data_IF_076210387249
#
_entry.id   IF_076210387249
#
_cell.length_a   1.000
_cell.length_b   1.000
_cell.length_c   1.000
_cell.angle_alpha   90.00
_cell.angle_beta   90.00
_cell.angle_gamma   90.00
#
_symmetry.space_group_name_H-M   'P 1'
#
loop_
_entity.id
_entity.type
_entity.pdbx_description
1 polymer ?
#
# COMPACT_ATOMS: atom_id res chain seq x y z
N UNK A 1 30.70 -22.53 36.45
CA UNK A 1 29.58 -22.15 36.13
C UNK A 1 29.68 -21.54 34.92
N UNK A 2 29.29 -21.11 33.78
CA UNK A 2 29.26 -21.00 32.80
C UNK A 2 27.87 -19.91 32.32
N UNK A 3 28.40 -18.49 32.26
CA UNK A 3 27.22 -17.62 31.87
C UNK A 3 27.28 -17.64 30.65
N UNK A 4 26.06 -17.65 30.06
CA UNK A 4 25.49 -17.81 29.03
C UNK A 4 25.47 -16.11 28.95
N UNK A 5 25.94 -15.33 27.77
CA UNK A 5 25.32 -14.10 27.31
C UNK A 5 24.14 -14.31 26.15
N UNK A 6 23.14 -13.83 26.40
CA UNK A 6 21.86 -13.34 25.47
C UNK A 6 22.47 -12.44 24.62
N UNK A 7 21.70 -12.80 23.52
CA UNK A 7 22.35 -11.54 22.42
C UNK A 7 21.23 -10.10 22.56
N UNK A 8 22.10 -9.01 22.59
CA UNK A 8 21.34 -7.82 23.29
C UNK A 8 19.95 -7.34 22.80
N UNK A 9 19.17 -7.57 23.40
CA UNK A 9 17.81 -6.94 22.75
C UNK A 9 17.83 -5.66 22.55
N UNK A 10 16.98 -5.19 21.39
CA UNK A 10 16.81 -3.80 20.74
C UNK A 10 16.00 -3.08 21.14
N UNK A 11 16.23 -2.65 22.44
CA UNK A 11 15.19 -1.86 23.23
C UNK A 11 14.66 -0.24 22.22
N UNK A 12 13.81 -0.78 21.69
CA UNK A 12 13.37 0.39 20.74
C UNK A 12 12.35 1.41 22.52
N UNK A 13 12.74 2.43 22.43
CA UNK A 13 12.35 3.61 23.18
C UNK A 13 11.91 4.54 22.47
N UNK A 14 10.49 4.59 22.97
CA UNK A 14 9.34 5.56 22.15
C UNK A 14 9.58 7.10 23.31
N UNK A 15 10.61 7.51 22.81
CA UNK A 15 11.02 8.58 23.74
C UNK A 15 9.93 9.76 22.44
N UNK A 16 8.82 9.94 23.39
CA UNK A 16 8.29 11.31 22.75
C UNK A 16 7.84 11.50 20.97
N UNK A 17 6.75 10.77 20.45
CA UNK A 17 6.29 10.99 18.93
C UNK A 17 6.55 12.76 18.46
N UNK A 18 7.53 12.98 17.64
CA UNK A 18 7.34 14.14 17.34
C UNK A 18 6.28 14.74 17.04
N UNK A 19 5.75 16.28 17.29
CA UNK A 19 4.98 16.90 16.85
C UNK A 19 4.20 16.58 15.47
N UNK A 20 3.35 16.40 15.00
CA UNK A 20 2.76 16.16 14.02
C UNK A 20 3.84 17.00 12.95
N UNK A 21 4.50 17.01 11.84
CA UNK A 21 4.62 18.23 10.71
C UNK A 21 3.91 19.18 11.11
N UNK A 22 4.37 20.71 10.84
CA UNK A 22 3.43 21.57 10.62
C UNK A 22 3.06 21.41 9.60
N UNK A 23 1.89 21.56 9.46
CA UNK A 23 0.71 22.07 8.16
C UNK A 23 1.85 20.93 6.84
N UNK A 24 1.91 20.04 6.63
CA UNK A 24 2.16 19.78 5.15
C UNK A 24 1.69 20.00 3.82
N UNK A 25 2.46 20.60 2.71
CA UNK A 25 2.45 21.08 1.35
C UNK A 25 1.05 20.66 1.03
N UNK A 26 -0.17 21.67 0.45
CA UNK A 26 -1.68 21.30 0.01
C UNK A 26 -1.24 20.67 -1.45
N UNK A 27 -0.32 19.99 -1.72
CA UNK A 27 0.08 19.22 -2.32
C UNK A 27 0.85 17.52 -1.84
N UNK A 28 0.06 16.69 -1.72
CA UNK A 28 0.42 15.43 -1.30
C UNK A 28 0.37 14.34 -2.40
N UNK A 29 0.98 13.86 -2.46
CA UNK A 29 1.33 12.59 -3.70
C UNK A 29 -0.44 11.58 -3.22
N UNK A 30 -0.79 10.91 -4.43
CA UNK A 30 -1.96 10.62 -3.76
C UNK A 30 -1.77 8.73 -4.26
N UNK A 31 -1.56 8.34 -3.13
CA UNK A 31 -1.42 6.50 -3.20
C UNK A 31 -2.59 6.09 -3.02
N UNK A 32 -2.91 5.04 -3.39
CA UNK A 32 -4.34 3.91 -3.42
C UNK A 32 -3.85 2.58 -2.86
N UNK A 33 -4.85 2.08 -2.35
CA UNK A 33 -4.36 0.64 -1.81
C UNK A 33 -4.66 -0.84 -2.76
N UNK A 34 -2.96 -1.13 -2.61
CA UNK A 34 -2.98 -2.10 -3.84
C UNK A 34 -3.89 -3.34 -3.79
N UNK A 35 -4.72 -3.29 -4.87
CA UNK A 35 -5.68 -4.49 -5.44
C UNK A 35 -5.20 -5.00 -6.64
N UNK A 36 -5.04 -6.42 -6.78
CA UNK A 36 -4.73 -6.68 -8.28
C UNK A 36 -5.97 -6.52 -8.95
N UNK A 37 -5.78 -5.99 -10.52
CA UNK A 37 -6.69 -5.75 -11.29
C UNK A 37 -8.08 -6.86 -11.57
N UNK A 38 -7.53 -8.52 -11.38
CA UNK A 38 -8.17 -9.36 -11.15
C UNK A 38 -9.12 -9.27 -10.26
N UNK A 39 -8.79 -8.70 -9.03
CA UNK A 39 -9.59 -9.17 -7.65
C UNK A 39 -10.61 -7.99 -7.92
N UNK A 40 -10.25 -6.54 -8.93
CA UNK A 40 -11.33 -5.27 -8.86
C UNK A 40 -12.32 -6.20 -10.27
N UNK A 41 -11.75 -6.54 -10.62
CA UNK A 41 -13.18 -7.20 -11.62
C UNK A 41 -13.88 -8.36 -11.10
N UNK A 42 -13.04 -9.60 -10.69
CA UNK A 42 -14.14 -10.66 -9.90
C UNK A 42 -14.68 -9.69 -8.94
N UNK A 43 -14.95 -8.34 -7.89
CA UNK A 43 -16.06 -7.81 -7.41
C UNK A 43 -16.47 -7.11 -8.00
N UNK A 44 -15.84 -5.97 -9.23
CA UNK A 44 -16.75 -5.13 -10.07
C UNK A 44 -16.94 -4.01 -8.91
N UNK A 45 -15.90 -3.24 -8.62
CA UNK A 45 -16.06 -2.44 -7.50
C UNK A 45 -15.41 -1.54 -8.19
N UNK A 46 -15.75 -0.59 -8.24
CA UNK A 46 -15.50 1.48 -9.09
C UNK A 46 -15.46 1.90 -8.35
N UNK A 47 -15.40 2.34 -7.04
CA UNK A 47 -15.15 3.07 -6.15
C UNK A 47 -13.68 3.05 -5.48
N UNK A 48 -13.35 4.49 -5.58
CA UNK A 48 -12.34 4.53 -4.45
C UNK A 48 -12.29 4.11 -3.51
N UNK A 49 -12.06 2.98 -3.07
CA UNK A 49 -12.24 2.55 -1.71
C UNK A 49 -11.07 2.87 -0.46
N UNK A 50 -10.08 3.25 -1.15
CA UNK A 50 -8.88 3.94 -0.61
C UNK A 50 -8.20 4.70 -1.56
N UNK A 51 -8.16 6.01 -1.15
CA UNK A 51 -7.35 7.26 -1.65
C UNK A 51 -6.48 7.46 -0.51
N UNK A 52 -4.84 7.45 -0.83
CA UNK A 52 -4.92 8.42 0.37
C UNK A 52 -4.14 9.25 -0.19
N UNK A 53 -4.53 10.86 0.65
CA UNK A 53 -4.03 11.97 -0.08
C UNK A 53 -3.51 12.51 1.19
N UNK A 54 -2.72 11.74 2.24
CA UNK A 54 -2.45 12.15 3.59
C UNK A 54 -3.10 13.28 4.63
N UNK A 55 -4.51 13.00 4.01
CA UNK A 55 -5.76 13.45 5.02
C UNK A 55 -6.28 11.81 5.16
N UNK A 56 -6.96 11.91 6.60
CA UNK A 56 -7.33 10.90 7.17
C UNK A 56 -9.23 10.79 6.32
N UNK A 57 -8.91 10.04 5.40
CA UNK A 57 -9.98 9.96 4.43
C UNK A 57 -10.65 8.64 5.31
N UNK A 58 -11.58 9.28 6.11
CA UNK A 58 -12.79 7.88 6.60
C UNK A 58 -13.32 7.40 5.15
N UNK A 59 -13.44 6.42 5.06
CA UNK A 59 -13.60 5.48 3.70
C UNK A 59 -14.90 5.90 3.27
N UNK A 60 -15.46 5.88 2.47
CA UNK A 60 -16.99 5.27 2.10
C UNK A 60 -17.19 4.05 2.80
N UNK A 61 -18.11 4.10 3.98
CA UNK A 61 -18.43 3.26 4.87
C UNK A 61 -19.74 2.39 4.54
N UNK A 62 -20.38 2.82 3.28
CA UNK A 62 -21.32 2.24 2.57
C UNK A 62 -20.25 1.33 1.28
N UNK A 63 -19.18 1.81 0.79
CA UNK A 63 -18.53 1.31 -0.04
C UNK A 63 -17.74 0.11 0.27
N UNK A 64 -17.17 0.11 1.73
CA UNK A 64 -16.71 -1.21 2.08
C UNK A 64 -17.57 -1.58 2.62
N UNK A 65 -18.62 -1.72 3.44
CA UNK A 65 -19.58 -2.76 3.78
C UNK A 65 -20.61 -3.61 2.22
N UNK A 66 -20.79 -2.80 0.93
CA UNK A 66 -20.91 -3.32 -0.01
C UNK A 66 -19.70 -4.40 -0.60
N UNK A 67 -18.61 -3.88 -0.23
CA UNK A 67 -17.65 -4.95 -0.79
C UNK A 67 -17.30 -6.13 0.12
N UNK A 68 -17.42 -5.53 1.04
CA UNK A 68 -17.13 -7.12 2.32
C UNK A 68 -18.90 -8.01 1.93
N UNK A 69 -19.73 -7.58 1.34
CA UNK A 69 -20.61 -8.73 1.26
C UNK A 69 -20.56 -9.02 -0.23
N UNK A 70 -20.01 -8.78 -1.57
CA UNK A 70 -19.56 -9.02 -2.53
C UNK A 70 -18.78 -10.22 -2.23
N UNK A 71 -17.90 -9.91 -1.52
CA UNK A 71 -17.02 -11.24 -1.04
C UNK A 71 -17.30 -12.06 -0.33
N UNK A 72 -18.19 -11.69 0.97
CA UNK A 72 -18.80 -12.64 1.37
C UNK A 72 -20.26 -13.75 0.83
N UNK A 73 -20.63 -13.45 -0.11
CA UNK A 73 -21.34 -13.69 -1.23
C UNK A 73 -20.20 -14.60 -2.36
N UNK A 74 -18.96 -14.34 -2.83
CA UNK A 74 -18.18 -14.90 -3.41
C UNK A 74 -17.67 -16.16 -2.94
N UNK A 75 -17.37 -16.18 -1.44
CA UNK A 75 -16.98 -17.00 -1.21
C UNK A 75 -17.72 -18.05 0.07
N UNK A 76 -19.22 -18.33 -0.46
CA UNK A 76 -20.60 -18.83 -0.08
C UNK A 76 -20.26 -18.78 1.20
N UNK A 77 -20.18 -17.63 1.74
CA UNK A 77 -19.97 -17.83 3.93
C UNK A 77 -21.72 -18.26 4.27
N UNK A 78 -22.57 -18.33 3.50
CA UNK A 78 -23.84 -19.09 4.14
C UNK A 78 -23.58 -20.77 4.21
N UNK A 79 -22.98 -21.34 3.47
CA UNK A 79 -22.22 -22.64 3.41
C UNK A 79 -21.04 -22.70 4.42
N UNK A 80 -19.90 -21.69 4.04
CA UNK A 80 -18.91 -21.91 4.73
C UNK A 80 -18.82 -20.48 5.86
N UNK A 81 -19.31 -20.50 6.82
CA UNK A 81 -19.78 -19.26 7.82
C UNK A 81 -18.06 -18.51 8.40
N UNK A 82 -16.99 -19.83 8.47
CA UNK A 82 -15.54 -19.54 8.76
C UNK A 82 -15.12 -18.37 7.94
N UNK A 83 -15.24 -18.40 6.48
CA UNK A 83 -14.91 -17.66 5.64
C UNK A 83 -15.10 -16.24 5.46
N UNK A 84 -15.80 -15.49 6.33
CA UNK A 84 -16.95 -14.38 6.03
C UNK A 84 -15.78 -13.01 6.46
N UNK A 85 -15.75 -12.49 5.98
CA UNK A 85 -15.19 -10.89 6.39
C UNK A 85 -16.19 -9.75 6.69
N UNK A 86 -15.96 -8.83 7.78
CA UNK A 86 -17.04 -7.83 7.91
C UNK A 86 -15.79 -6.63 7.24
N UNK A 87 -16.52 -5.69 7.16
CA UNK A 87 -16.64 -4.46 6.64
C UNK A 87 -15.25 -3.92 8.14
N UNK A 88 -15.48 -3.77 8.72
CA UNK A 88 -14.74 -3.50 9.94
C UNK A 88 -13.06 -4.32 9.44
N UNK A 89 -12.95 -5.36 9.16
CA UNK A 89 -11.72 -6.05 9.03
C UNK A 89 -10.82 -5.16 7.89
N UNK A 90 -11.80 -4.51 7.00
CA UNK A 90 -11.45 -3.94 5.74
C UNK A 90 -11.16 -2.81 6.06
N UNK A 91 -11.65 -2.18 6.93
CA UNK A 91 -11.31 -0.70 7.21
C UNK A 91 -10.09 -0.57 8.57
N UNK A 92 -9.82 -2.04 8.83
CA UNK A 92 -8.58 -1.84 9.44
C UNK A 92 -7.31 -2.08 8.71
N UNK A 93 -7.26 -3.36 7.87
CA UNK A 93 -6.44 -3.43 6.70
C UNK A 93 -5.81 -2.10 5.93
N UNK A 94 -7.09 -1.02 5.77
CA UNK A 94 -6.56 0.41 5.37
C UNK A 94 -5.99 1.18 5.90
N UNK A 95 -6.29 1.20 7.68
CA UNK A 95 -5.85 1.53 8.03
C UNK A 95 -4.12 1.41 8.16
N UNK A 96 -4.02 0.48 8.82
CA UNK A 96 -2.52 -0.25 8.34
C UNK A 96 -1.67 0.13 7.32
N UNK A 97 -2.56 0.03 6.24
CA UNK A 97 -1.68 0.83 4.90
C UNK A 97 -1.48 2.23 5.05
N UNK A 98 -2.63 2.88 5.63
CA UNK A 98 -1.96 4.33 5.97
C UNK A 98 -1.18 4.73 6.96
N UNK A 99 -0.77 4.17 8.12
CA UNK A 99 0.16 3.90 9.01
C UNK A 99 1.44 4.08 8.70
N UNK A 100 1.32 2.88 7.68
CA UNK A 100 2.77 2.84 6.97
C UNK A 100 3.07 3.45 5.92
N UNK A 101 1.95 4.08 5.20
CA UNK A 101 2.37 4.83 4.42
C UNK A 101 3.13 6.46 5.33
N UNK A 102 2.40 6.48 6.54
CA UNK A 102 2.74 7.91 6.66
C UNK A 102 3.97 7.75 7.78
N UNK A 103 4.86 6.07 8.00
CA UNK A 103 5.76 5.84 8.59
C UNK A 103 6.90 5.91 7.75
N UNK A 104 6.75 5.50 5.99
CA UNK A 104 7.69 5.80 5.04
C UNK A 104 8.31 7.21 4.66
N UNK A 105 6.71 8.10 4.72
CA UNK A 105 7.05 9.70 4.77
C UNK A 105 7.85 10.01 5.76
N UNK A 106 7.75 9.71 7.08
CA UNK A 106 8.18 10.51 7.96
C UNK A 106 9.77 9.96 7.66
N UNK A 107 9.98 8.46 7.91
CA UNK A 107 11.13 7.81 7.18
C UNK A 107 12.03 8.82 6.05
N UNK A 108 11.44 8.69 5.22
CA UNK A 108 12.28 9.98 3.82
C UNK A 108 12.53 10.74 4.09
N UNK A 109 11.59 11.84 5.34
CA UNK A 109 11.51 13.30 5.61
C UNK A 109 12.93 13.41 6.57
N UNK A 110 12.85 12.47 7.85
CA UNK A 110 13.51 12.80 8.94
C UNK A 110 14.93 12.29 8.65
N UNK A 111 15.18 10.83 8.50
CA UNK A 111 16.00 9.92 8.49
C UNK A 111 16.76 9.55 7.34
N UNK A 112 15.86 9.81 6.11
CA UNK A 112 16.53 9.34 4.84
C UNK A 112 16.21 10.39 3.49
N UNK A 113 16.74 11.58 3.66
CA UNK A 113 15.90 12.46 2.58
C UNK A 113 16.48 12.03 1.40
N UNK A 114 14.95 12.05 0.27
CA UNK A 114 15.07 11.37 -1.16
C UNK A 114 15.71 9.54 -1.24
N UNK A 115 15.70 8.91 -0.05
CA UNK A 115 15.55 7.41 -0.40
C UNK A 115 15.20 6.93 -1.22
N UNK A 116 13.75 6.84 -1.76
CA UNK A 116 13.03 6.57 -3.08
C UNK A 116 14.10 6.28 -3.93
N UNK A 117 13.98 7.93 -4.64
CA UNK A 117 15.07 8.41 -5.91
C UNK A 117 16.91 7.90 -5.80
N UNK A 118 17.09 7.67 -4.81
CA UNK A 118 18.54 6.74 -4.35
C UNK A 118 18.53 5.65 -4.69
N UNK A 119 17.51 4.75 -4.10
CA UNK A 119 17.10 3.40 -4.62
C UNK A 119 16.87 2.92 -6.03
N UNK A 120 16.15 3.61 -6.42
CA UNK A 120 16.01 3.54 -7.97
C UNK A 120 16.97 3.45 -9.03
N UNK A 121 17.94 4.70 -8.35
CA UNK A 121 19.10 5.23 -9.39
C UNK A 121 20.36 3.97 -9.11
N UNK A 122 20.22 3.58 -7.52
CA UNK A 122 21.34 2.27 -7.27
C UNK A 122 20.78 1.61 -8.07
N UNK A 123 19.25 1.10 -8.19
CA UNK A 123 18.63 -0.17 -8.87
C UNK A 123 19.44 -0.46 -10.64
N UNK A 124 19.09 0.93 -11.52
CA UNK A 124 19.37 1.09 -12.55
C UNK A 124 21.02 1.18 -12.29
N UNK A 125 21.62 1.36 -11.75
CA UNK A 125 23.72 1.06 -11.69
C UNK A 125 23.52 -0.29 -11.60
N UNK A 126 22.59 -1.51 -11.42
CA UNK A 126 22.79 -2.57 -11.45
C UNK A 126 22.72 -3.83 -12.32
N UNK A 127 21.87 -2.81 -13.57
CA UNK A 127 21.12 -3.48 -14.84
C UNK A 127 20.59 -4.21 -14.09
N UNK A 128 19.56 -3.92 -13.54
CA UNK A 128 18.32 -4.73 -12.99
C UNK A 128 17.05 -3.33 -14.15
N UNK A 129 16.54 -4.35 -14.35
CA UNK A 129 14.94 -3.95 -15.43
C UNK A 129 13.96 -2.90 -14.60
N UNK A 130 14.63 -2.06 -13.66
CA UNK A 130 13.89 -1.57 -13.12
C UNK A 130 12.57 -0.78 -13.74
N UNK A 131 12.66 -0.21 -15.04
CA UNK A 131 11.32 0.12 -15.70
C UNK A 131 10.69 -1.05 -15.67
N UNK A 132 10.90 -2.26 -16.63
CA UNK A 132 9.96 -3.30 -16.85
C UNK A 132 9.71 -3.69 -15.59
N UNK A 133 9.82 -3.73 -14.42
CA UNK A 133 9.72 -4.27 -12.92
C UNK A 133 8.22 -3.48 -12.77
N UNK A 134 8.72 -2.22 -12.80
CA UNK A 134 7.67 -0.79 -12.22
C UNK A 134 6.94 -0.78 -13.22
N UNK A 135 6.63 -1.09 -14.57
CA UNK A 135 5.50 -1.50 -15.70
C UNK A 135 4.53 -2.74 -14.79
N UNK A 136 5.30 -4.06 -14.50
CA UNK A 136 4.86 -5.25 -14.31
C UNK A 136 4.15 -4.61 -13.27
N UNK A 137 4.88 -4.20 -12.37
CA UNK A 137 3.79 -4.01 -10.92
C UNK A 137 2.52 -3.00 -11.08
N UNK A 138 2.44 -1.84 -12.33
CA UNK A 138 1.31 -0.62 -12.32
C UNK A 138 0.25 -1.70 -13.26
N UNK A 139 0.54 -2.83 -13.86
CA UNK A 139 0.28 -3.32 -14.56
C UNK A 139 -0.77 -4.21 -14.09
N UNK A 140 -0.21 -4.91 -12.91
CA UNK A 140 -0.70 -5.99 -12.17
C UNK A 140 -1.77 -5.23 -10.95
N UNK A 141 -1.47 -3.89 -10.35
CA UNK A 141 -1.77 -3.17 -9.40
C UNK A 141 -1.86 -1.89 -9.96
N UNK A 142 -2.60 -1.43 -11.12
CA UNK A 142 -2.85 -0.40 -11.48
C UNK A 142 -3.43 0.89 -10.33
N UNK A 143 -2.94 2.11 -10.74
CA UNK A 143 -3.83 2.77 -10.37
C UNK A 143 -5.14 2.80 -11.07
N UNK A 144 -6.23 3.88 -10.14
CA UNK A 144 -7.58 4.13 -10.88
C UNK A 144 -7.54 4.43 -12.24
N UNK A 145 -6.53 5.36 -12.66
CA UNK A 145 -6.48 6.08 -13.69
C UNK A 145 -6.38 4.93 -15.14
N UNK A 146 -5.55 4.27 -14.42
CA UNK A 146 -4.36 3.00 -15.52
C UNK A 146 -5.65 2.07 -15.62
N UNK A 147 -6.76 1.52 -14.03
CA UNK A 147 -7.34 0.65 -14.11
C UNK A 147 -8.33 0.91 -15.35
N UNK A 148 -9.41 2.24 -15.11
CA UNK A 148 -10.35 2.87 -15.91
C UNK A 148 -9.93 2.98 -17.22
N UNK A 149 -9.11 2.25 -17.45
CA UNK A 149 -8.09 3.10 -19.12
C UNK A 149 -7.91 4.43 -19.70
N UNK A 150 -8.02 5.26 -18.47
CA UNK A 150 -7.90 6.29 -18.60
C UNK A 150 -6.46 7.21 -18.93
N UNK A 151 -5.17 6.20 -18.75
CA UNK A 151 -4.41 6.32 -19.11
C UNK A 151 -3.52 5.46 -18.81
N UNK A 152 -2.07 4.83 -19.96
CA UNK A 152 -1.65 3.72 -19.78
C UNK A 152 -0.35 3.72 -18.61
N UNK A 153 0.02 2.63 -18.23
CA UNK A 153 1.01 2.49 -17.52
C UNK A 153 2.25 3.31 -17.48
N UNK A 154 2.81 3.07 -18.99
CA UNK A 154 4.14 3.76 -19.49
C UNK A 154 3.44 5.27 -18.68
N UNK A 155 2.76 6.01 -19.85
CA UNK A 155 1.62 7.27 -19.42
C UNK A 155 1.77 7.53 -17.81
N UNK A 156 1.19 7.00 -17.22
CA UNK A 156 1.29 7.13 -15.65
C UNK A 156 2.94 7.43 -14.70
N UNK A 157 3.45 6.62 -15.38
CA UNK A 157 5.24 6.30 -14.64
C UNK A 157 5.75 7.24 -15.05
N UNK A 158 5.27 7.81 -16.29
CA UNK A 158 6.18 9.57 -16.71
C UNK A 158 5.67 10.57 -16.19
N UNK A 159 4.79 10.65 -15.52
CA UNK A 159 4.32 11.60 -14.42
C UNK A 159 4.92 11.78 -13.37
N UNK A 160 4.77 13.12 -12.57
CA UNK A 160 5.07 13.37 -11.47
C UNK A 160 4.22 14.41 -10.12
N UNK A 161 3.12 13.79 -10.21
CA UNK A 161 2.30 14.68 -9.15
C UNK A 161 2.91 15.45 -8.06
N UNK A 162 2.14 16.35 -7.37
CA UNK A 162 2.61 16.88 -6.48
C UNK A 162 4.16 17.10 -5.90
N UNK A 163 5.48 17.13 -6.87
CA UNK A 163 6.27 17.03 -7.37
C UNK A 163 7.28 15.35 -7.04
N UNK A 164 6.30 15.08 -6.90
CA UNK A 164 6.68 13.47 -6.86
C UNK A 164 6.86 12.61 -7.73
N UNK A 165 7.87 11.79 -7.93
CA UNK A 165 7.64 10.93 -9.49
C UNK A 165 6.86 9.85 -9.10
N UNK A 166 5.58 9.37 -10.15
CA UNK A 166 5.33 7.73 -10.58
C UNK A 166 6.24 6.73 -9.80
N UNK A 167 7.74 7.08 -10.42
CA UNK A 167 8.13 6.02 -10.40
C UNK A 167 8.64 5.88 -8.89
N UNK A 168 9.09 6.70 -7.90
CA UNK A 168 9.17 6.66 -6.14
C UNK A 168 7.70 6.32 -6.15
N UNK A 169 6.17 6.55 -6.39
CA UNK A 169 5.55 6.27 -6.18
C UNK A 169 5.72 4.87 -5.89
N UNK A 170 5.37 4.22 -7.00
CA UNK A 170 5.30 2.42 -7.67
C UNK A 170 6.59 1.95 -6.71
N UNK A 171 7.71 2.63 -6.34
CA UNK A 171 8.63 1.67 -5.48
C UNK A 171 8.45 1.51 -4.14
N UNK A 172 7.58 2.66 -3.49
CA UNK A 172 7.06 2.85 -2.16
C UNK A 172 6.54 1.62 -1.92
N UNK A 173 5.08 1.91 -3.12
CA UNK A 173 3.93 0.94 -3.48
C UNK A 173 4.27 -0.49 -3.56
N UNK A 174 5.18 -0.42 -3.90
CA UNK A 174 5.80 -2.24 -3.75
C UNK A 174 6.28 -2.84 -2.50
N UNK A 175 6.61 -1.76 -1.81
CA UNK A 175 7.23 -1.94 -0.50
C UNK A 175 6.57 -2.52 0.09
N UNK A 176 5.34 -1.48 0.36
CA UNK A 176 4.07 -1.61 0.92
C UNK A 176 3.28 -2.99 0.61
N UNK A 177 3.26 -3.36 -0.53
CA UNK A 177 2.76 -4.61 -1.00
C UNK A 177 3.74 -5.99 -0.51
N UNK A 178 4.66 -5.67 -0.52
CA UNK A 178 5.58 -6.90 0.23
C UNK A 178 5.38 -6.82 1.64
N UNK A 179 5.39 -6.04 2.70
CA UNK A 179 4.93 -5.83 3.95
C UNK A 179 3.86 -6.22 3.93
N UNK A 180 3.04 -5.99 3.07
CA UNK A 180 1.26 -6.51 3.61
C UNK A 180 0.95 -8.21 3.39
N UNK A 181 1.80 -9.27 2.58
CA UNK A 181 2.12 -10.14 2.19
C UNK A 181 2.86 -10.77 3.30
N UNK A 182 3.63 -9.91 4.00
CA UNK A 182 3.85 -10.53 5.44
C UNK A 182 3.09 -10.49 6.54
N UNK A 183 2.26 -9.95 6.50
CA UNK A 183 1.67 -9.37 7.81
C UNK A 183 0.30 -10.60 7.76
N UNK A 184 0.17 -11.33 8.77
CA UNK A 184 -0.86 -12.39 9.33
C UNK A 184 -2.23 -12.15 9.44
N UNK A 185 -2.07 -10.51 9.67
CA UNK A 185 -3.71 -10.36 9.86
C UNK A 185 -4.09 -10.02 8.28
N UNK A 186 -3.68 -9.65 7.36
CA UNK A 186 -3.95 -9.93 5.84
C UNK A 186 -4.28 -11.41 5.43
N UNK A 187 -3.68 -12.09 6.39
CA UNK A 187 -4.30 -13.84 5.33
C UNK A 187 -5.28 -13.84 5.21
N UNK A 188 -6.58 -13.07 5.51
CA UNK A 188 -7.73 -13.52 5.28
C UNK A 188 -8.01 -12.71 3.57
N UNK A 189 -7.47 -11.67 3.54
CA UNK A 189 -7.48 -11.11 2.32
C UNK A 189 -6.58 -11.37 1.26
N UNK A 190 -5.70 -12.49 1.11
CA UNK A 190 -4.76 -12.63 0.34
C UNK A 190 -4.97 -12.25 -1.01
N UNK A 191 -6.84 -12.85 -1.34
CA UNK A 191 -7.10 -13.07 -3.01
C UNK A 191 -7.33 -11.31 -3.39
N UNK A 192 -6.99 -10.31 -2.63
CA UNK A 192 -6.72 -8.83 -3.20
C UNK A 192 -5.19 -8.59 -3.30
N UNK A 193 -3.98 -9.03 -3.14
CA UNK A 193 -2.97 -8.37 -2.83
C UNK A 193 -2.01 -9.77 -3.01
N UNK A 194 -2.17 -10.65 -3.23
CA UNK A 194 -0.90 -11.81 -3.19
C UNK A 194 -0.23 -11.94 -4.53
N UNK A 195 0.99 -11.63 -3.87
CA UNK A 195 2.43 -11.26 -5.25
C UNK A 195 3.10 -12.56 -5.61
N UNK A 196 2.54 -14.13 -4.85
CA UNK A 196 3.15 -15.09 -4.84
C UNK A 196 2.73 -16.18 -6.69
#
# INVERSE_FOLDING_TARGET
MTVMHGPPALEIFLRKFPPPPATRSTHQAVFEFHILASARDTYRFDEELFSISGNVIFPDFRAVRLFAQKMNARRETDKFPGRAVKAGHLNAMGLIDEILHYVLTLYEETANPGVFARAIRFLEQRDVKVGKTLRTFVALFPPRDVYKGAMGPETYLGQKPAGKPNTEITLEEMILLFISNLNPAFGPFKELFDDT
#
